data_IF_962658587419
#
_entry.id   IF_962658587419
#
_cell.length_a   1.000
_cell.length_b   1.000
_cell.length_c   1.000
_cell.angle_alpha   90.00
_cell.angle_beta   90.00
_cell.angle_gamma   90.00
#
_symmetry.space_group_name_H-M   'P 1'
#
loop_
_entity.id
_entity.type
_entity.pdbx_description
1 polymer ?
#
# COMPACT_ATOMS: atom_id res chain seq x y z
N UNK A 1 -14.11 23.62 10.51
CA UNK A 1 -13.03 23.16 9.70
C UNK A 1 -13.53 21.99 8.96
N UNK A 2 -13.43 21.68 7.89
CA UNK A 2 -13.37 20.15 7.18
C UNK A 2 -11.49 19.98 7.61
N UNK A 3 -11.50 18.58 7.87
CA UNK A 3 -10.54 18.03 8.08
C UNK A 3 -9.69 17.97 7.19
N UNK A 4 -8.52 18.01 7.14
CA UNK A 4 -7.32 18.00 5.73
C UNK A 4 -6.06 16.75 6.26
N UNK A 5 -6.10 16.12 5.51
CA UNK A 5 -4.95 14.98 5.76
C UNK A 5 -3.78 15.12 4.56
N UNK A 6 -2.72 14.64 4.95
CA UNK A 6 -1.53 14.42 4.34
C UNK A 6 -0.99 12.92 3.78
N UNK A 7 -1.60 12.53 3.29
CA UNK A 7 -1.30 11.01 2.77
C UNK A 7 0.41 10.62 2.46
N UNK A 8 1.14 10.03 3.04
CA UNK A 8 2.40 9.96 2.02
C UNK A 8 2.30 8.34 1.89
N UNK A 9 2.50 7.96 0.53
CA UNK A 9 2.58 6.73 -0.42
C UNK A 9 3.95 7.19 -1.34
N UNK A 10 5.25 7.16 -0.74
CA UNK A 10 6.77 7.87 -1.33
C UNK A 10 6.68 6.72 -2.86
N UNK A 11 6.77 5.93 -2.55
CA UNK A 11 7.65 4.59 -3.49
C UNK A 11 6.84 4.06 -4.91
N UNK A 12 5.34 4.48 -4.06
CA UNK A 12 4.67 3.89 -5.77
C UNK A 12 3.23 4.82 -5.52
N UNK A 13 2.65 5.14 -6.64
CA UNK A 13 1.24 5.97 -6.94
C UNK A 13 0.11 4.83 -6.60
N UNK A 14 -0.63 5.79 -5.75
CA UNK A 14 -1.89 4.39 -5.69
C UNK A 14 -2.64 4.67 -6.39
N UNK A 15 -2.66 5.35 -8.20
CA UNK A 15 -3.66 5.51 -8.95
C UNK A 15 -3.05 4.90 -10.29
N UNK A 16 -1.88 4.53 -10.09
CA UNK A 16 -1.35 3.92 -10.99
C UNK A 16 -1.74 2.19 -10.86
N UNK A 17 -1.71 1.60 -12.53
CA UNK A 17 -2.18 0.32 -13.26
C UNK A 17 -2.20 -0.67 -11.70
N UNK A 18 -2.82 -1.75 -11.53
CA UNK A 18 -2.30 -2.51 -10.84
C UNK A 18 -1.79 -3.73 -11.39
N UNK A 19 -1.25 -4.27 -11.17
CA UNK A 19 -0.39 -5.35 -11.83
C UNK A 19 1.47 -4.91 -12.25
N UNK A 20 1.42 -4.01 -12.39
CA UNK A 20 2.19 -3.52 -12.41
C UNK A 20 4.18 -3.66 -11.20
N UNK A 21 5.27 -3.65 -11.26
CA UNK A 21 5.80 -3.62 -10.24
C UNK A 21 5.61 -2.71 -8.82
N UNK A 22 5.84 -3.22 -7.71
CA UNK A 22 5.52 -2.46 -6.71
C UNK A 22 3.88 -2.21 -6.25
N UNK A 23 2.91 -2.48 -7.52
CA UNK A 23 1.55 -1.89 -7.43
C UNK A 23 0.80 -3.42 -7.02
N UNK A 24 -0.18 -2.95 -6.12
CA UNK A 24 -0.65 -4.04 -5.49
C UNK A 24 -1.92 -3.39 -4.43
N UNK A 25 -1.88 -4.47 -3.23
CA UNK A 25 -2.81 -4.28 -2.15
C UNK A 25 -2.85 -2.78 -1.25
N UNK A 26 -1.79 -2.66 -1.21
CA UNK A 26 -1.59 -1.37 -0.77
C UNK A 26 -2.02 0.19 -1.57
N UNK A 27 -1.35 -0.34 -2.98
CA UNK A 27 -1.99 1.19 -3.57
C UNK A 27 -3.21 1.01 -3.84
N UNK A 28 -4.49 0.17 -3.70
CA UNK A 28 -6.04 -0.05 -3.63
C UNK A 28 -6.14 0.45 -2.12
N UNK A 29 -5.55 -0.20 -1.27
CA UNK A 29 -5.74 0.35 0.05
C UNK A 29 -5.92 1.92 0.66
N UNK A 30 -4.69 2.30 0.09
CA UNK A 30 -4.50 3.95 -0.47
C UNK A 30 -5.27 4.79 -0.96
N UNK A 31 -5.64 4.44 -2.04
CA UNK A 31 -6.63 5.03 -3.13
C UNK A 31 -8.08 4.70 -2.41
N UNK A 32 -8.67 3.23 -2.11
CA UNK A 32 -10.34 3.36 -1.67
C UNK A 32 -10.48 4.20 0.10
N UNK A 33 -9.32 3.96 0.88
CA UNK A 33 -9.77 4.68 2.07
C UNK A 33 -9.70 6.24 1.59
N UNK A 34 -8.87 6.66 0.76
CA UNK A 34 -9.04 8.26 0.41
C UNK A 34 -10.08 8.70 -0.33
N UNK A 35 -10.14 8.05 -0.91
CA UNK A 35 -11.66 7.98 -1.96
C UNK A 35 -12.78 8.03 -1.00
N UNK A 36 -13.14 7.28 0.29
CA UNK A 36 -14.02 6.87 1.15
C UNK A 36 -13.65 7.76 2.24
N UNK A 37 -12.62 8.45 2.87
CA UNK A 37 -12.37 10.16 3.32
C UNK A 37 -13.06 11.15 2.74
N UNK A 38 -12.91 11.35 1.34
CA UNK A 38 -13.11 12.39 0.86
C UNK A 38 -14.58 12.56 0.49
N UNK A 39 -15.20 11.33 0.38
CA UNK A 39 -16.72 10.99 0.41
C UNK A 39 -17.36 11.56 1.58
N UNK A 40 -16.59 12.03 2.61
CA UNK A 40 -17.03 12.27 3.91
C UNK A 40 -17.02 13.67 4.56
N UNK A 41 -16.34 14.24 3.57
CA UNK A 41 -16.03 15.85 3.73
C UNK A 41 -14.31 15.91 4.09
N UNK A 42 -13.56 15.25 3.89
CA UNK A 42 -12.49 15.03 4.28
C UNK A 42 -11.38 15.59 2.86
N UNK A 43 -10.14 16.61 2.95
CA UNK A 43 -9.12 16.61 2.21
C UNK A 43 -8.14 15.84 2.33
N UNK A 44 -7.91 15.52 0.90
CA UNK A 44 -6.79 14.25 1.21
C UNK A 44 -6.11 14.37 -0.02
N UNK A 45 -4.63 15.30 0.61
CA UNK A 45 -3.62 15.18 -0.58
C UNK A 45 -2.60 13.81 -0.16
N UNK A 46 -2.41 13.19 -1.52
CA UNK A 46 -1.41 11.95 -1.48
C UNK A 46 -0.30 12.07 -2.02
N UNK A 47 0.84 12.45 -1.45
CA UNK A 47 1.90 12.45 -2.28
C UNK A 47 2.86 11.46 -2.18
N UNK A 48 3.34 11.24 -3.79
CA UNK A 48 3.71 10.16 -3.86
C UNK A 48 4.85 10.92 -5.45
N UNK A 49 6.21 10.19 -5.34
CA UNK A 49 6.95 10.46 -6.26
C UNK A 49 6.54 10.19 -7.99
N UNK A 50 7.20 10.97 -8.65
CA UNK A 50 6.87 10.93 -9.82
C UNK A 50 7.43 10.42 -10.45
N UNK A 51 7.10 8.89 -11.37
CA UNK A 51 7.80 7.92 -12.01
C UNK A 51 7.85 7.80 -13.40
N UNK A 52 6.93 8.56 -13.80
CA UNK A 52 6.61 8.64 -15.26
C UNK A 52 6.55 10.63 -15.60
N UNK A 53 7.01 11.14 -16.57
CA UNK A 53 7.61 12.11 -16.88
C UNK A 53 5.74 12.74 -17.49
N UNK A 54 4.77 11.80 -18.40
CA UNK A 54 3.88 11.99 -18.90
C UNK A 54 2.23 12.20 -17.91
N UNK A 55 2.84 12.31 -16.23
CA UNK A 55 1.76 12.69 -15.24
C UNK A 55 1.29 13.90 -15.12
N UNK A 56 0.50 14.15 -14.58
CA UNK A 56 0.20 15.48 -13.99
C UNK A 56 0.86 15.93 -12.73
N UNK A 57 0.99 17.25 -12.46
CA UNK A 57 1.61 17.35 -10.65
C UNK A 57 0.46 16.92 -9.69
N UNK A 58 -0.66 17.10 -10.45
CA UNK A 58 -1.39 17.17 -9.34
C UNK A 58 -2.83 16.19 -10.18
N UNK A 59 -3.65 15.50 -9.56
CA UNK A 59 -4.33 14.52 -9.99
C UNK A 59 -5.92 14.34 -9.20
N UNK A 60 -6.69 15.32 -9.22
CA UNK A 60 -8.00 14.77 -8.77
C UNK A 60 -8.67 13.56 -9.29
N UNK A 61 -8.91 12.55 -8.16
CA UNK A 61 -9.79 10.96 -8.97
C UNK A 61 -10.83 10.60 -8.02
N UNK A 62 -11.11 11.56 -7.20
CA UNK A 62 -12.19 11.67 -6.64
C UNK A 62 -12.35 12.57 -5.57
N UNK A 63 -14.03 13.09 -5.51
CA UNK A 63 -13.92 14.36 -4.56
C UNK A 63 -13.27 14.32 -3.38
N UNK A 64 -12.65 15.41 -3.28
CA UNK A 64 -11.85 15.05 -1.59
C UNK A 64 -10.55 14.96 -1.61
N UNK A 65 -10.05 13.74 -2.90
CA UNK A 65 -9.02 13.14 -2.84
C UNK A 65 -8.74 13.64 -4.04
N UNK A 66 -7.23 13.53 -4.22
CA UNK A 66 -6.29 14.13 -4.65
C UNK A 66 -4.64 13.65 -4.89
N UNK A 67 -3.86 13.04 -5.88
CA UNK A 67 -2.52 12.94 -6.18
C UNK A 67 -1.52 13.73 -6.57
N UNK A 68 -0.83 13.74 -5.44
CA UNK A 68 -0.04 14.94 -5.90
C UNK A 68 1.63 14.35 -6.13
N UNK A 69 1.88 14.59 -7.31
CA UNK A 69 3.11 13.82 -7.93
C UNK A 69 4.41 15.26 -7.46
N UNK A 70 5.59 14.42 -6.70
CA UNK A 70 6.22 15.13 -6.76
C UNK A 70 8.05 14.88 -7.26
N UNK A 71 8.39 15.41 -7.92
CA UNK A 71 9.74 15.83 -8.23
C UNK A 71 10.71 14.99 -7.06
N UNK A 72 11.46 13.57 -7.22
CA UNK A 72 12.23 12.91 -6.18
C UNK A 72 13.17 12.11 -6.99
N UNK A 73 14.33 12.57 -7.45
CA UNK A 73 15.16 11.06 -8.48
C UNK A 73 14.80 11.32 -9.68
N UNK A 74 14.93 10.40 -10.70
CA UNK A 74 14.23 9.91 -11.96
C UNK A 74 12.98 9.82 -12.21
N UNK A 75 12.44 10.13 -13.10
CA UNK A 75 11.17 9.97 -13.55
C UNK A 75 11.16 8.34 -13.96
N UNK A 76 11.23 7.76 -13.40
CA UNK A 76 11.02 6.03 -13.54
C UNK A 76 10.75 5.30 -12.28
N UNK A 77 10.74 4.06 -12.57
CA UNK A 77 10.48 2.99 -11.52
C UNK A 77 12.32 2.72 -10.77
N UNK A 78 12.44 2.94 -9.90
CA UNK A 78 13.75 2.67 -9.01
C UNK A 78 13.39 1.11 -7.82
N UNK A 79 14.58 0.60 -7.35
CA UNK A 79 14.19 -0.04 -6.29
C UNK A 79 13.71 1.14 -4.88
N UNK A 80 13.37 -0.10 -3.92
CA UNK A 80 12.64 0.63 -3.04
C UNK A 80 13.20 1.10 -1.94
N UNK A 81 15.06 0.54 -2.33
CA UNK A 81 15.97 1.16 -1.47
C UNK A 81 16.76 2.46 -2.04
N UNK A 82 16.53 1.90 -3.48
CA UNK A 82 17.57 3.74 -4.36
C UNK A 82 15.87 4.95 -3.77
N UNK A 83 14.96 4.59 -3.75
CA UNK A 83 14.70 5.63 -3.04
C UNK A 83 14.30 6.62 -1.78
N UNK A 84 15.46 5.47 -0.96
CA UNK A 84 16.33 6.26 0.28
C UNK A 84 16.51 7.72 -0.24
N UNK A 85 17.29 7.80 -1.24
CA UNK A 85 18.80 8.41 -1.27
C UNK A 85 18.09 10.04 -2.10
N UNK A 86 16.75 10.10 -2.25
CA UNK A 86 15.76 10.81 -3.06
C UNK A 86 14.75 11.26 -1.73
N UNK A 87 14.56 10.94 -0.62
CA UNK A 87 13.73 11.12 0.45
C UNK A 87 14.29 12.51 1.02
N UNK A 88 14.90 13.22 0.68
CA UNK A 88 15.08 14.73 0.99
C UNK A 88 14.61 15.79 -0.21
N UNK A 89 15.14 15.32 -1.43
CA UNK A 89 14.53 15.74 -2.63
C UNK A 89 12.70 15.96 -2.33
N UNK A 90 12.35 14.66 -1.84
CA UNK A 90 10.76 14.56 -2.10
C UNK A 90 10.42 15.39 -0.69
N UNK A 91 11.02 15.37 0.31
CA UNK A 91 10.38 15.81 1.15
C UNK A 91 10.43 17.73 1.29
N UNK A 92 11.96 18.59 0.36
CA UNK A 92 11.61 19.50 -0.47
C UNK A 92 10.53 19.87 -1.05
N UNK A 93 9.96 19.12 -2.33
CA UNK A 93 9.28 19.56 -2.96
C UNK A 93 8.01 19.36 -2.33
N UNK A 94 7.52 18.63 -1.44
CA UNK A 94 6.43 18.85 -0.44
C UNK A 94 6.21 19.98 0.27
N UNK A 95 7.34 20.51 1.10
CA UNK A 95 7.17 21.60 1.46
C UNK A 95 7.18 22.36 0.76
N UNK A 96 7.94 22.58 -0.60
CA UNK A 96 7.52 23.25 -1.92
C UNK A 96 5.66 23.67 -2.27
N UNK A 97 5.50 22.95 -2.18
CA UNK A 97 3.68 22.47 -2.81
C UNK A 97 2.79 23.20 -1.50
N UNK A 98 3.54 22.99 -0.09
CA UNK A 98 2.74 23.18 0.74
C UNK A 98 2.80 24.91 0.99
N UNK A 99 4.00 25.51 0.56
CA UNK A 99 4.37 26.74 0.61
C UNK A 99 3.41 27.91 -0.60
N UNK A 100 3.67 26.97 -2.29
CA UNK A 100 2.90 27.88 -2.85
C UNK A 100 1.35 27.62 -3.18
N UNK A 101 1.29 26.64 -2.61
CA UNK A 101 -0.60 26.41 -2.76
C UNK A 101 -1.56 26.83 -0.82
N UNK A 102 -0.68 27.37 -0.01
CA UNK A 102 -1.16 27.64 1.19
C UNK A 102 -1.48 26.49 1.89
N UNK A 103 -1.36 25.42 1.60
CA UNK A 103 -1.67 23.77 2.38
C UNK A 103 -1.04 23.67 3.95
N UNK A 104 -2.01 23.73 4.72
CA UNK A 104 -2.17 23.03 5.82
C UNK A 104 -2.51 21.75 6.17
N UNK A 105 -2.07 20.80 7.07
CA UNK A 105 -2.61 19.49 7.37
C UNK A 105 -3.11 19.82 8.87
N UNK A 106 -4.25 18.47 9.14
CA UNK A 106 -4.55 18.41 10.26
C UNK A 106 -3.83 17.06 10.96
N UNK A 107 -3.66 16.20 10.27
CA UNK A 107 -3.16 14.75 10.08
C UNK A 107 -2.01 14.28 9.00
N UNK A 108 -0.83 14.02 9.45
CA UNK A 108 -0.02 12.96 8.53
C UNK A 108 -0.54 11.40 8.86
N UNK A 109 -1.05 10.86 7.59
CA UNK A 109 -1.06 9.25 7.11
C UNK A 109 0.24 8.89 6.62
N UNK A 110 1.26 7.91 7.51
CA UNK A 110 2.49 7.12 6.73
C UNK A 110 1.96 5.59 6.30
N UNK A 111 2.01 5.29 5.26
CA UNK A 111 1.89 4.58 4.05
C UNK A 111 2.99 3.87 3.85
N UNK A 112 3.48 2.47 4.52
CA UNK A 112 5.02 1.90 4.65
C UNK A 112 6.33 3.00 5.10
N UNK A 113 7.23 2.14 5.41
CA UNK A 113 8.45 2.12 5.86
C UNK A 113 9.30 3.70 5.67
N UNK A 114 9.37 3.58 4.28
CA UNK A 114 9.62 4.54 3.53
C UNK A 114 9.25 6.31 3.67
N UNK A 115 7.68 5.80 3.87
CA UNK A 115 7.08 7.30 3.89
C UNK A 115 6.59 7.42 5.49
N UNK A 116 6.88 6.39 6.07
CA UNK A 116 7.20 6.39 8.07
C UNK A 116 8.45 7.58 8.10
N UNK A 117 9.40 7.28 7.35
CA UNK A 117 10.84 7.91 7.70
C UNK A 117 10.39 9.35 7.52
N UNK A 118 9.90 10.02 6.19
CA UNK A 118 9.60 11.27 5.70
C UNK A 118 8.77 11.90 6.81
N UNK A 119 7.51 11.32 7.42
CA UNK A 119 6.56 11.62 7.59
C UNK A 119 6.70 11.79 9.67
N UNK A 120 7.59 11.21 10.35
CA UNK A 120 8.83 11.49 11.47
C UNK A 120 8.74 12.91 11.38
N UNK A 121 9.71 13.64 10.25
CA UNK A 121 10.06 14.92 10.04
C UNK A 121 9.28 15.78 10.07
N UNK A 122 7.79 15.38 8.95
CA UNK A 122 6.85 16.14 8.92
C UNK A 122 5.84 16.46 9.83
N UNK A 123 5.78 15.64 10.95
CA UNK A 123 4.61 15.84 11.75
C UNK A 123 5.49 16.74 13.36
N UNK A 124 6.96 16.26 13.33
CA UNK A 124 7.58 17.37 14.38
C UNK A 124 7.73 18.56 13.46
N UNK A 125 8.05 18.95 12.10
CA UNK A 125 8.15 20.09 11.73
C UNK A 125 6.53 21.10 11.64
N UNK A 126 5.95 20.34 11.47
CA UNK A 126 4.18 20.52 11.25
C UNK A 126 3.29 20.96 12.51
N UNK A 127 3.70 20.51 13.90
CA UNK A 127 3.43 20.33 14.79
C UNK A 127 2.00 19.38 14.32
N UNK A 128 1.96 18.59 13.72
CA UNK A 128 1.07 17.64 13.88
C UNK A 128 0.77 15.91 13.80
N UNK A 129 -0.40 15.16 14.53
CA UNK A 129 -0.55 14.01 14.67
C UNK A 129 0.20 13.40 13.34
N UNK A 130 0.39 12.05 13.83
CA UNK A 130 1.30 10.72 12.87
C UNK A 130 0.62 9.97 12.88
N UNK A 131 -0.06 9.17 12.06
CA UNK A 131 -1.02 7.61 12.30
C UNK A 131 0.42 7.44 10.68
N UNK A 132 0.66 5.82 10.96
CA UNK A 132 1.31 4.84 10.17
C UNK A 132 0.65 3.66 10.02
N UNK A 133 0.49 3.02 8.75
CA UNK A 133 0.23 1.89 8.06
C UNK A 133 1.19 1.16 7.35
N UNK A 134 1.61 0.24 8.08
CA UNK A 134 3.15 -0.57 7.46
C UNK A 134 2.95 -1.54 6.31
N UNK A 135 1.62 -1.74 6.05
CA UNK A 135 1.53 -2.77 5.25
C UNK A 135 2.20 -4.30 4.92
N UNK A 136 3.31 -4.53 5.28
CA UNK A 136 4.20 -5.22 4.75
C UNK A 136 5.82 -4.82 5.94
N UNK A 137 5.91 -5.85 6.69
CA UNK A 137 6.79 -5.69 8.14
C UNK A 137 8.03 -6.16 7.40
N UNK A 138 9.56 -6.01 7.52
CA UNK A 138 10.99 -6.59 7.18
C UNK A 138 11.52 -7.90 8.32
N UNK A 139 10.71 -8.16 9.19
CA UNK A 139 11.23 -9.13 10.25
C UNK A 139 10.28 -10.18 9.65
N UNK A 140 8.96 -10.41 9.10
CA UNK A 140 7.88 -11.25 8.66
C UNK A 140 8.35 -11.37 7.49
N UNK A 141 9.05 -10.65 6.63
CA UNK A 141 9.42 -10.70 5.11
C UNK A 141 10.89 -11.84 5.15
N UNK A 142 11.66 -11.30 6.30
CA UNK A 142 13.22 -12.33 6.51
C UNK A 142 12.63 -13.21 7.15
N UNK A 143 11.47 -13.91 7.66
CA UNK A 143 11.11 -15.24 7.87
C UNK A 143 11.16 -16.25 7.06
N UNK A 144 10.21 -15.61 5.46
CA UNK A 144 10.34 -16.56 4.87
C UNK A 144 11.26 -16.11 3.40
N UNK A 145 12.34 -15.80 3.81
CA UNK A 145 13.21 -15.37 2.83
C UNK A 145 14.32 -16.83 2.78
N UNK A 146 14.44 -17.46 1.94
CA UNK A 146 15.41 -18.52 1.49
C UNK A 146 16.59 -17.73 1.21
N UNK A 147 16.64 -16.91 0.70
CA UNK A 147 18.42 -16.68 0.30
C UNK A 147 18.60 -15.56 0.45
N UNK A 148 19.88 -14.77 0.59
CA UNK A 148 20.60 -13.23 1.08
C UNK A 148 19.84 -12.37 0.28
N UNK A 149 19.40 -12.22 -0.40
CA UNK A 149 19.19 -11.63 -1.79
C UNK A 149 17.36 -11.18 -1.34
N UNK A 150 16.92 -11.92 -1.25
CA UNK A 150 15.66 -11.96 -0.02
C UNK A 150 15.64 -11.42 0.67
N UNK A 151 16.76 -10.89 1.57
CA UNK A 151 16.13 -10.57 3.14
C UNK A 151 16.19 -8.82 2.48
N UNK A 152 15.45 -8.16 3.58
CA UNK A 152 15.39 -6.90 3.60
C UNK A 152 16.39 -6.65 4.30
N UNK A 153 16.64 -5.43 4.37
CA UNK A 153 18.22 -4.73 4.55
C UNK A 153 18.12 -4.38 6.19
N UNK A 154 18.73 -4.12 7.12
CA UNK A 154 18.50 -3.33 8.46
C UNK A 154 18.55 -2.12 8.07
N UNK A 155 18.36 -1.17 7.89
CA UNK A 155 18.29 -0.06 7.62
C UNK A 155 16.90 0.34 7.19
N UNK A 156 15.93 -1.33 7.38
CA UNK A 156 14.26 -1.09 6.84
C UNK A 156 13.60 -1.35 8.15
N UNK A 157 14.32 -1.97 8.99
CA UNK A 157 14.09 -2.40 10.56
C UNK A 157 14.18 -1.70 11.01
N UNK A 158 15.39 -0.88 11.25
CA UNK A 158 15.59 0.50 12.04
C UNK A 158 14.72 1.67 11.43
N UNK A 159 14.20 1.90 10.29
CA UNK A 159 12.95 2.84 10.07
C UNK A 159 11.64 2.34 10.50
N UNK A 160 11.49 1.20 10.34
CA UNK A 160 10.18 0.55 10.74
C UNK A 160 9.79 1.02 12.31
N UNK A 161 10.95 0.46 13.15
CA UNK A 161 11.09 0.77 14.64
C UNK A 161 10.96 2.16 14.71
N UNK A 162 11.60 3.17 14.66
CA UNK A 162 11.51 4.24 14.65
C UNK A 162 10.36 5.24 14.11
N UNK A 163 9.88 5.18 13.28
CA UNK A 163 8.39 4.84 12.79
C UNK A 163 7.08 4.56 13.70
N UNK A 164 7.14 3.61 14.22
CA UNK A 164 6.24 2.68 15.23
C UNK A 164 6.61 3.48 16.55
N UNK A 165 7.89 3.52 17.20
CA UNK A 165 8.33 4.60 18.11
C UNK A 165 7.73 6.48 18.13
N UNK A 166 7.84 6.70 17.17
CA UNK A 166 7.26 7.84 17.24
C UNK A 166 6.08 8.21 16.16
N UNK A 167 4.96 7.32 16.23
CA UNK A 167 3.75 7.92 15.83
C UNK A 167 2.78 7.75 17.07
N UNK A 168 1.83 8.52 16.45
CA UNK A 168 0.83 8.83 17.36
C UNK A 168 -0.18 7.60 17.82
N UNK A 169 -0.18 7.12 16.52
CA UNK A 169 -1.41 6.25 16.20
C UNK A 169 -0.59 4.98 15.18
N UNK A 170 -0.74 3.80 15.32
CA UNK A 170 -0.35 2.59 14.82
C UNK A 170 -1.84 2.35 14.14
N UNK A 171 -2.20 1.82 12.43
CA UNK A 171 -3.09 1.04 12.09
C UNK A 171 -2.30 -0.22 11.54
N UNK A 172 -3.10 -2.00 12.39
CA UNK A 172 -2.81 -2.51 12.35
C UNK A 172 -4.27 -3.73 11.32
N UNK A 173 -3.67 -3.61 10.31
CA UNK A 173 -5.09 -4.25 9.16
C UNK A 173 -5.49 -5.55 9.70
N UNK A 174 -4.87 -6.61 10.80
CA UNK A 174 -5.43 -7.88 11.35
C UNK A 174 -4.70 -7.46 12.83
N UNK A 175 -5.50 -8.42 13.96
CA UNK A 175 -5.01 -8.65 14.99
C UNK A 175 -3.44 -9.54 15.11
N UNK A 176 -3.30 -10.14 14.00
CA UNK A 176 -2.06 -10.86 13.72
C UNK A 176 -0.91 -9.90 13.54
N UNK A 177 -1.17 -8.99 12.66
CA UNK A 177 -0.06 -7.99 12.47
C UNK A 177 0.26 -6.66 13.72
N UNK A 178 -1.22 -6.86 13.96
CA UNK A 178 -0.51 -5.77 15.71
C UNK A 178 -0.06 -7.08 16.91
N UNK A 179 -0.48 -7.85 16.62
CA UNK A 179 0.49 -8.94 17.85
C UNK A 179 2.26 -9.12 16.97
N UNK A 180 2.24 -9.26 15.40
CA UNK A 180 3.61 -9.22 15.19
C UNK A 180 4.54 -8.05 15.04
N UNK A 181 3.82 -6.72 15.24
CA UNK A 181 4.50 -5.06 15.46
C UNK A 181 4.91 -5.41 16.79
N UNK A 182 3.79 -5.74 17.95
CA UNK A 182 4.38 -5.87 19.63
C UNK A 182 5.87 -7.00 19.76
N UNK A 183 5.56 -8.06 19.11
CA UNK A 183 6.35 -9.13 19.42
C UNK A 183 8.19 -8.79 18.99
N UNK A 184 8.09 -7.83 17.67
CA UNK A 184 9.29 -8.15 16.66
C UNK A 184 9.89 -6.56 16.63
N UNK A 185 8.95 -5.69 17.41
CA UNK A 185 9.37 -3.93 17.29
C UNK A 185 8.91 -3.48 18.80
N UNK A 186 8.83 -4.31 19.90
CA UNK A 186 8.19 -3.89 21.43
C UNK A 186 7.19 -3.46 21.55
N UNK A 187 6.48 -3.28 22.83
CA UNK A 187 5.15 -2.43 22.92
C UNK A 187 4.95 -1.32 22.74
N UNK A 188 3.96 -1.13 21.87
CA UNK A 188 3.37 0.03 21.24
C UNK A 188 2.07 0.19 21.57
N UNK A 189 1.98 0.88 22.86
CA UNK A 189 0.36 1.62 23.58
C UNK A 189 -0.67 2.27 22.85
N UNK A 190 -0.54 2.53 21.34
CA UNK A 190 -1.03 3.01 20.34
C UNK A 190 -1.72 2.61 19.11
N UNK A 191 -2.07 1.24 19.28
CA UNK A 191 -2.38 0.49 18.16
C UNK A 191 -3.76 0.45 18.32
N UNK A 192 -4.14 0.60 16.91
CA UNK A 192 -6.03 0.01 16.56
C UNK A 192 -5.55 -0.54 15.38
N UNK A 193 -6.54 -2.31 15.60
CA UNK A 193 -6.97 -2.52 14.77
C UNK A 193 -8.15 -2.38 13.76
N UNK A 194 -7.60 -1.80 12.63
CA UNK A 194 -8.34 -1.35 11.44
C UNK A 194 -8.62 -2.49 10.23
N UNK A 195 -9.41 -3.23 9.90
CA UNK A 195 -9.27 -4.31 8.64
C UNK A 195 -9.64 -2.97 7.49
N UNK A 196 -8.91 -3.30 6.90
CA UNK A 196 -9.08 -2.97 5.59
C UNK A 196 -10.60 -3.59 4.79
N UNK A 197 -11.10 -2.60 4.39
CA UNK A 197 -12.59 -2.39 4.00
C UNK A 197 -12.56 -2.83 2.17
N UNK A 198 -13.98 -2.96 2.06
CA UNK A 198 -14.17 -3.72 0.16
C UNK A 198 -15.26 -2.66 0.24
N UNK A 199 -15.20 -2.44 -1.45
CA UNK A 199 -16.64 -1.96 -1.68
C UNK A 199 -17.50 -3.20 -2.45
N UNK A 200 -18.62 -2.93 -1.34
CA UNK A 200 -20.07 -3.78 -1.82
C UNK A 200 -20.78 -3.55 -3.08
N UNK A 201 -20.52 -2.94 -3.57
CA UNK A 201 -21.55 -2.71 -4.29
C UNK A 201 -20.84 -2.91 -6.02
N UNK A 202 -19.44 -3.25 -5.71
CA UNK A 202 -18.85 -4.03 -6.89
C UNK A 202 -18.13 -5.35 -6.56
N UNK A 203 -17.86 -5.82 -4.80
CA UNK A 203 -17.51 -7.07 -4.82
C UNK A 203 -18.24 -7.54 -4.04
N UNK A 204 -19.61 -8.12 -4.71
CA UNK A 204 -20.98 -8.73 -4.38
C UNK A 204 -20.93 -10.04 -4.73
N UNK A 205 -21.66 -11.20 -4.03
CA UNK A 205 -21.89 -12.57 -4.66
C UNK A 205 -22.47 -11.96 -5.95
N UNK A 206 -21.80 -12.96 -7.17
CA UNK A 206 -22.95 -13.53 -8.10
C UNK A 206 -23.42 -14.44 -8.35
N UNK A 207 -24.51 -15.06 -9.27
CA UNK A 207 -24.82 -16.58 -9.27
C UNK A 207 -23.71 -16.68 -9.85
N UNK A 208 -23.22 -17.91 -9.77
CA UNK A 208 -22.15 -19.13 -10.45
C UNK A 208 -22.38 -19.45 -11.70
N UNK A 209 -23.38 -19.66 -12.39
CA UNK A 209 -23.71 -19.94 -14.05
C UNK A 209 -23.71 -18.36 -14.34
N UNK A 210 -24.16 -17.54 -14.25
CA UNK A 210 -24.00 -15.91 -14.57
C UNK A 210 -22.27 -15.55 -14.82
N UNK A 211 -22.32 -15.51 -13.69
CA UNK A 211 -20.64 -14.92 -13.20
C UNK A 211 -19.69 -16.14 -14.68
N UNK A 212 -19.88 -17.39 -14.76
CA UNK A 212 -18.97 -18.38 -15.71
C UNK A 212 -19.82 -17.90 -17.11
N UNK A 213 -20.94 -17.32 -17.33
CA UNK A 213 -21.56 -17.19 -18.95
C UNK A 213 -20.79 -15.76 -19.16
N UNK A 214 -20.52 -15.03 -18.66
CA UNK A 214 -19.95 -13.36 -18.60
C UNK A 214 -18.14 -13.65 -18.87
N UNK A 215 -17.73 -14.57 -18.69
CA UNK A 215 -16.62 -15.02 -18.46
C UNK A 215 -16.01 -15.68 -19.65
N UNK A 216 -17.00 -16.48 -20.32
CA UNK A 216 -16.77 -17.32 -21.48
C UNK A 216 -16.47 -18.78 -20.87
N UNK A 217 -16.50 -18.89 -19.57
CA UNK A 217 -16.64 -20.36 -18.56
C UNK A 217 -17.12 -21.29 -19.16
N UNK A 218 -16.91 -22.45 -19.59
CA UNK A 218 -17.64 -24.06 -19.26
C UNK A 218 -18.30 -24.05 -17.93
N UNK A 219 -20.23 -24.39 -17.80
CA UNK A 219 -20.72 -24.52 -17.03
C UNK A 219 -20.34 -25.24 -15.88
N UNK A 220 -20.06 -26.71 -16.22
CA UNK A 220 -19.96 -27.68 -15.80
C UNK A 220 -18.61 -28.23 -15.31
N UNK A 221 -17.53 -27.84 -15.57
CA UNK A 221 -16.17 -28.36 -15.20
C UNK A 221 -15.99 -27.66 -13.87
N UNK A 222 -15.30 -28.11 -12.85
CA UNK A 222 -14.63 -27.85 -11.52
C UNK A 222 -13.49 -26.65 -11.72
N UNK A 223 -13.32 -25.81 -11.28
CA UNK A 223 -12.70 -24.70 -11.49
C UNK A 223 -12.03 -24.27 -10.03
N UNK A 224 -10.01 -24.86 -10.03
CA UNK A 224 -9.74 -24.10 -9.16
C UNK A 224 -9.26 -22.44 -9.31
N UNK A 225 -9.19 -21.35 -8.81
CA UNK A 225 -8.91 -20.12 -9.43
C UNK A 225 -7.55 -19.60 -8.45
N UNK A 226 -6.63 -18.74 -8.69
CA UNK A 226 -5.74 -18.03 -7.83
C UNK A 226 -5.84 -17.12 -9.00
N UNK A 227 -5.77 -16.35 -8.06
CA UNK A 227 -5.42 -14.23 -8.12
C UNK A 227 -4.48 -13.96 -7.87
N UNK A 228 -3.69 -13.25 -8.36
CA UNK A 228 -2.28 -12.66 -7.91
C UNK A 228 -1.04 -12.48 -8.76
N UNK A 229 0.02 -12.09 -7.97
CA UNK A 229 1.10 -11.54 -8.43
C UNK A 229 1.62 -12.94 -9.00
N UNK A 230 2.42 -13.13 -9.93
CA UNK A 230 3.49 -14.37 -10.36
C UNK A 230 4.41 -14.19 -9.20
N UNK A 231 4.59 -14.37 -7.94
CA UNK A 231 5.55 -14.49 -7.00
C UNK A 231 5.54 -15.65 -5.93
N UNK A 232 6.54 -16.01 -5.48
CA UNK A 232 6.71 -17.40 -5.03
C UNK A 232 5.80 -16.91 -3.71
N UNK A 233 5.99 -16.11 -2.79
CA UNK A 233 5.27 -16.10 -1.57
C UNK A 233 4.01 -16.04 -1.76
N UNK A 234 3.07 -15.81 -3.27
CA UNK A 234 1.99 -16.22 -3.41
C UNK A 234 1.79 -17.50 -3.59
N UNK A 235 2.62 -18.52 -3.47
CA UNK A 235 2.25 -20.03 -3.74
C UNK A 235 1.81 -20.92 -4.79
N UNK A 236 2.01 -19.94 -5.94
CA UNK A 236 1.70 -20.51 -7.00
C UNK A 236 2.27 -21.88 -7.54
N UNK A 237 3.38 -21.92 -7.31
CA UNK A 237 4.26 -23.15 -7.89
C UNK A 237 3.62 -24.45 -6.70
N UNK A 238 3.56 -24.05 -5.66
CA UNK A 238 2.90 -24.71 -4.81
C UNK A 238 1.65 -25.79 -5.22
N UNK A 239 0.85 -24.49 -5.60
CA UNK A 239 -0.49 -24.98 -6.28
C UNK A 239 -0.62 -25.12 -7.38
N UNK A 240 0.57 -25.83 -8.53
CA UNK A 240 0.88 -25.97 -9.83
C UNK A 240 1.52 -27.37 -9.53
N UNK A 241 1.96 -27.66 -8.43
CA UNK A 241 2.99 -29.08 -8.02
C UNK A 241 1.46 -29.88 -7.72
N UNK A 242 0.71 -29.25 -6.70
CA UNK A 242 -0.55 -30.22 -5.71
C UNK A 242 -2.04 -30.41 -7.03
N UNK A 243 -1.67 -29.35 -8.47
CA UNK A 243 -2.72 -29.69 -8.86
C UNK A 243 -2.16 -30.78 -10.02
N UNK A 244 -0.98 -30.72 -10.40
CA UNK A 244 -0.24 -31.81 -11.12
C UNK A 244 -0.51 -33.17 -11.02
N UNK A 245 -1.19 -33.39 -9.42
CA UNK A 245 -1.22 -34.56 -8.74
C UNK A 245 -2.75 -34.88 -8.61
N UNK A 246 -3.20 -33.87 -9.35
CA UNK A 246 -4.87 -34.33 -9.10
C UNK A 246 -5.43 -35.00 -10.08
N UNK A 247 -6.06 -36.38 -9.91
CA UNK A 247 -6.25 -37.59 -10.99
C UNK A 247 -7.62 -37.33 -11.27
N UNK A 248 -8.55 -35.96 -11.49
CA UNK A 248 -9.78 -35.39 -11.94
C UNK A 248 -9.14 -34.49 -13.35
N UNK A 249 -9.70 -34.96 -14.38
CA UNK A 249 -10.02 -34.62 -15.78
C UNK A 249 -10.66 -33.62 -15.89
N UNK A 250 -11.88 -33.19 -15.18
CA UNK A 250 -12.99 -31.96 -15.30
C UNK A 250 -12.75 -31.00 -14.76
N UNK A 251 -11.31 -30.99 -13.74
CA UNK A 251 -10.84 -29.73 -12.90
C UNK A 251 -10.15 -29.08 -13.92
N UNK A 252 -10.28 -27.73 -13.76
CA UNK A 252 -9.97 -26.92 -14.34
C UNK A 252 -8.67 -25.91 -13.56
N UNK A 253 -7.69 -25.24 -13.87
CA UNK A 253 -7.05 -24.40 -13.29
C UNK A 253 -6.61 -22.66 -14.12
N UNK A 254 -7.49 -22.22 -13.13
CA UNK A 254 -7.38 -20.97 -13.97
C UNK A 254 -6.37 -19.95 -13.22
N UNK A 255 -5.23 -19.15 -13.80
CA UNK A 255 -4.60 -18.19 -13.42
C UNK A 255 -4.61 -16.75 -13.62
N UNK A 256 -4.63 -16.45 -12.96
CA UNK A 256 -5.45 -14.55 -13.14
C UNK A 256 -4.45 -13.48 -12.28
#
# INVERSE_FOLDING_TARGET
MSLRIAVLSAHTCPIAPLGGWETGGMNVYVRELSRALGARGVSVDIFTRRQTSDVADVVEYSPGARVVHVDAGPHRHIDKYDVLDYLPDFACAVQRFRALTGASYDLIHSHYWLSGRLALRFADRWGVPLVSTFHTLAQLKNRVAESAAEREQSVRYEIERRTMAGSDRIVALTAVDRQQMVRHYGALARMAVIPGGVDLARFRPIERAEARRALGLDGSSKMLLFVGRIQRLKGLEVLLRAFARMSDPDTRLVVV
#
